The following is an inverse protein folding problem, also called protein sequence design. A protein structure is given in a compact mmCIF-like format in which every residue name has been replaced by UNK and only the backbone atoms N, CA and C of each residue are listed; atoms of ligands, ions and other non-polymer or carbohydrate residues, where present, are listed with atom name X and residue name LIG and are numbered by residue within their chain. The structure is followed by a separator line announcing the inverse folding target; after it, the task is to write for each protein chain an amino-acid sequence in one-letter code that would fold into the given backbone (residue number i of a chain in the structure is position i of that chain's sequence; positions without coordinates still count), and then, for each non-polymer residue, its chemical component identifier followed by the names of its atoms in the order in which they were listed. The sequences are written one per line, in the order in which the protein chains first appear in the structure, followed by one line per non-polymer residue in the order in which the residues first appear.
data_IF_836448554687
#
_entry.id   IF_836448554687
#
_cell.length_a   1.000
_cell.length_b   1.000
_cell.length_c   1.000
_cell.angle_alpha   90.00
_cell.angle_beta   90.00
_cell.angle_gamma   90.00
#
_symmetry.space_group_name_H-M   'P 1'
#
loop_
_entity.id
_entity.type
_entity.pdbx_description
1 polymer ?
#
# COMPACT_ATOMS: atom_id res chain seq x y z
N UNK A 1 -7.40 32.20 6.16
CA UNK A 1 -6.73 30.88 6.18
C UNK A 1 -6.79 30.18 7.60
N UNK A 2 -7.40 29.23 7.39
CA UNK A 2 -8.14 28.28 8.80
C UNK A 2 -7.16 27.00 9.14
N UNK A 3 -6.20 27.58 10.15
CA UNK A 3 -4.98 26.46 10.68
C UNK A 3 -5.66 25.34 11.02
N UNK A 4 -5.39 24.67 10.63
CA UNK A 4 -6.29 22.70 10.60
C UNK A 4 -5.09 22.71 12.17
N UNK A 5 -5.98 22.23 13.72
CA UNK A 5 -4.89 22.14 14.67
C UNK A 5 -5.28 20.68 14.76
N UNK A 6 -4.02 20.14 14.43
CA UNK A 6 -3.93 18.74 14.63
C UNK A 6 -4.17 18.67 16.15
N UNK A 7 -5.08 17.46 16.06
CA UNK A 7 -5.43 17.22 17.59
C UNK A 7 -5.12 16.06 17.92
N UNK A 8 -4.75 15.81 19.28
CA UNK A 8 -3.62 14.20 19.06
C UNK A 8 -4.05 12.88 19.08
N UNK A 9 -5.42 13.01 18.78
CA UNK A 9 -6.00 11.60 18.22
C UNK A 9 -5.38 11.26 16.70
N UNK A 10 -4.81 12.42 16.00
CA UNK A 10 -4.34 12.47 14.18
C UNK A 10 -2.93 11.69 14.60
N UNK A 11 -1.89 11.67 15.72
CA UNK A 11 -0.83 11.24 15.38
C UNK A 11 -0.92 9.93 15.72
N UNK A 12 -2.18 9.42 16.53
CA UNK A 12 -2.16 7.67 17.19
C UNK A 12 -2.34 7.01 15.87
N UNK A 13 -2.96 7.64 14.44
CA UNK A 13 -3.49 6.89 13.35
C UNK A 13 -2.03 6.50 12.48
N UNK A 14 -1.58 7.70 12.48
CA UNK A 14 -0.07 8.02 11.46
C UNK A 14 0.55 6.63 12.06
N UNK A 15 0.75 6.55 13.51
CA UNK A 15 1.93 5.93 13.90
C UNK A 15 1.18 4.58 14.02
N UNK A 16 0.55 3.76 13.22
CA UNK A 16 -0.08 2.28 13.32
C UNK A 16 1.09 1.77 12.25
N UNK A 17 1.39 0.49 12.48
CA UNK A 17 1.85 0.05 12.04
C UNK A 17 1.07 -0.84 10.68
N UNK A 18 1.58 -0.97 9.45
CA UNK A 18 1.00 -1.12 8.16
C UNK A 18 0.18 -2.50 8.43
N UNK A 19 -0.49 -2.96 7.51
CA UNK A 19 -1.23 -4.22 7.58
C UNK A 19 -1.72 -5.08 5.52
N UNK A 20 -1.57 -6.21 5.90
CA UNK A 20 -1.78 -6.52 4.37
C UNK A 20 -3.06 -5.58 3.79
N UNK A 21 -4.09 -5.57 4.22
CA UNK A 21 -5.16 -4.84 3.64
C UNK A 21 -4.85 -3.30 3.45
N UNK A 22 -4.20 -3.13 4.15
CA UNK A 22 -3.55 -1.16 3.78
C UNK A 22 -2.50 -1.47 2.36
N UNK A 23 -1.88 -2.14 2.11
CA UNK A 23 -1.19 -3.00 1.01
C UNK A 23 -1.98 -2.97 0.16
N UNK A 24 -3.22 -4.41 0.21
CA UNK A 24 -4.17 -4.35 -1.28
C UNK A 24 -4.82 -3.24 -1.37
N UNK A 25 -5.32 -2.16 -0.51
CA UNK A 25 -5.89 -0.78 -0.71
C UNK A 25 -5.32 -0.09 -1.59
N UNK A 26 -3.98 0.33 -1.05
CA UNK A 26 -2.81 1.10 -2.00
C UNK A 26 -2.79 0.48 -2.94
N UNK A 27 -2.56 -0.89 -3.07
CA UNK A 27 -2.48 -1.49 -4.97
C UNK A 27 -3.71 -1.36 -5.69
N UNK A 28 -4.76 -1.76 -5.22
CA UNK A 28 -5.98 -1.59 -5.72
C UNK A 28 -6.54 0.13 -5.86
N UNK A 29 -5.66 1.03 -5.39
CA UNK A 29 -6.33 2.13 -5.93
C UNK A 29 -5.30 3.04 -7.23
N UNK A 30 -4.43 2.06 -7.30
CA UNK A 30 -4.15 2.56 -8.77
C UNK A 30 -4.73 2.15 -10.29
N UNK A 31 -4.62 2.87 -11.03
CA UNK A 31 -5.06 3.11 -12.41
C UNK A 31 -4.71 1.74 -12.67
N UNK A 32 -5.17 0.73 -13.64
CA UNK A 32 -4.70 -0.16 -14.37
C UNK A 32 -3.93 -0.26 -16.08
N UNK A 33 -4.34 1.72 -16.43
CA UNK A 33 -3.86 1.75 -16.88
C UNK A 33 -2.66 2.51 -17.16
N UNK A 34 -2.02 2.60 -15.76
CA UNK A 34 -0.96 3.47 -15.49
C UNK A 34 0.29 2.19 -16.19
N UNK A 35 1.50 2.97 -15.80
CA UNK A 35 2.88 2.34 -16.78
C UNK A 35 3.35 1.25 -16.09
N UNK A 36 3.97 0.44 -16.94
CA UNK A 36 4.22 -1.05 -16.11
C UNK A 36 5.22 -0.08 -15.21
N UNK A 37 5.75 -1.39 -14.45
CA UNK A 37 6.97 -1.48 -13.31
C UNK A 37 8.14 -1.46 -14.12
N UNK A 38 9.36 -1.55 -13.40
CA UNK A 38 10.57 -2.04 -14.25
C UNK A 38 10.70 -3.41 -14.44
N UNK A 39 9.82 -4.14 -13.90
CA UNK A 39 9.85 -5.58 -14.25
C UNK A 39 8.39 -5.44 -15.43
N UNK A 40 8.10 -4.79 -15.58
CA UNK A 40 7.18 -5.06 -16.69
C UNK A 40 5.65 -5.64 -16.43
N UNK A 41 5.51 -5.29 -15.01
CA UNK A 41 4.15 -5.56 -14.75
C UNK A 41 3.55 -4.23 -14.27
N UNK A 42 2.21 -4.60 -14.55
CA UNK A 42 1.27 -3.15 -14.15
C UNK A 42 0.54 -3.17 -13.02
N UNK A 43 -0.12 -2.19 -12.42
CA UNK A 43 -1.17 -2.75 -10.81
C UNK A 43 -2.13 -3.76 -11.10
N UNK A 44 -2.85 -4.22 -12.90
CA UNK A 44 -3.70 -4.85 -13.14
C UNK A 44 -2.98 -6.34 -13.04
N UNK A 45 -1.59 -6.43 -13.11
CA UNK A 45 -1.21 -7.89 -13.10
C UNK A 45 -1.30 -8.20 -11.25
N UNK A 46 -0.86 -7.42 -10.51
CA UNK A 46 -0.90 -7.69 -9.27
C UNK A 46 -2.81 -8.08 -8.53
N UNK A 47 -3.17 -7.15 -9.46
CA UNK A 47 -4.90 -7.03 -8.85
C UNK A 47 -5.62 -8.90 -9.22
N UNK A 48 -4.98 -8.55 -10.81
CA UNK A 48 -5.58 -10.09 -11.21
C UNK A 48 -5.27 -11.66 -10.35
N UNK A 49 -3.81 -11.73 -10.10
CA UNK A 49 -2.86 -12.58 -9.39
C UNK A 49 -3.21 -12.34 -7.38
N UNK A 50 -3.80 -11.62 -7.34
CA UNK A 50 -4.19 -11.33 -5.59
C UNK A 50 -3.81 -12.45 -4.91
N UNK A 51 -5.32 -13.19 -5.15
CA UNK A 51 -5.62 -14.20 -4.32
C UNK A 51 -4.68 -15.93 -5.01
N UNK A 52 -3.63 -15.45 -5.63
CA UNK A 52 -2.10 -16.41 -5.86
C UNK A 52 -1.10 -15.79 -5.19
N UNK A 53 -0.78 -14.62 -5.23
CA UNK A 53 0.48 -14.23 -5.00
C UNK A 53 0.67 -12.87 -3.89
N UNK A 54 -0.76 -12.24 -3.43
CA UNK A 54 -1.10 -11.13 -3.31
C UNK A 54 -0.44 -11.10 -1.24
N UNK A 55 -0.58 -12.18 -1.02
CA UNK A 55 0.11 -12.41 0.62
C UNK A 55 1.27 -12.03 0.43
N UNK A 56 2.30 -12.85 -0.01
CA UNK A 56 3.52 -13.13 -0.23
C UNK A 56 4.12 -11.25 -0.88
N UNK A 57 3.48 -11.02 -1.75
CA UNK A 57 3.32 -9.30 -2.10
C UNK A 57 3.37 -8.33 -1.41
N UNK A 58 2.43 -8.67 0.01
CA UNK A 58 2.31 -7.74 0.88
C UNK A 58 3.44 -7.99 2.03
N UNK A 59 3.53 -9.15 2.57
CA UNK A 59 4.29 -9.71 3.21
C UNK A 59 5.92 -8.90 3.09
N UNK A 60 6.32 -8.96 1.79
CA UNK A 60 7.77 -8.81 1.09
C UNK A 60 7.90 -6.89 1.76
N UNK A 61 6.42 -6.08 1.39
CA UNK A 61 6.24 -4.71 1.30
C UNK A 61 6.31 -4.00 2.76
N UNK A 62 5.34 -5.20 3.51
CA UNK A 62 5.79 -4.90 4.82
C UNK A 62 6.90 -5.17 5.74
N UNK A 63 7.76 -5.74 5.31
CA UNK A 63 8.95 -6.57 5.36
C UNK A 63 9.77 -5.43 4.79
N UNK A 64 9.58 -4.76 4.31
CA UNK A 64 10.45 -3.25 3.75
C UNK A 64 10.60 -2.06 4.83
N UNK A 65 9.37 -1.82 5.31
CA UNK A 65 8.59 -0.66 6.29
C UNK A 65 9.07 -0.93 7.63
N UNK A 66 9.92 -2.04 7.52
CA UNK A 66 10.24 -2.86 9.35
C UNK A 66 11.73 -2.84 9.19
N UNK A 67 12.35 -3.04 7.74
CA UNK A 67 13.71 -3.42 8.28
C UNK A 67 14.70 -3.42 7.19
N UNK A 68 14.08 -2.30 6.23
CA UNK A 68 14.55 -1.30 5.22
C UNK A 68 16.37 -1.56 4.60
#
# INVERSE_FOLDING_TARGET
MQTQVLTIVQPLEILKPFNVEDVRKAMFSIDVYKNLGPDGYGSGFYRETWDIAGCDFAEAVLEFFQNG
#
